data_IF_625471859072
#
_entry.id   IF_625471859072
#
_cell.length_a   1.000
_cell.length_b   1.000
_cell.length_c   1.000
_cell.angle_alpha   90.00
_cell.angle_beta   90.00
_cell.angle_gamma   90.00
#
_symmetry.space_group_name_H-M   'P 1'
#
loop_
_entity.id
_entity.type
_entity.pdbx_description
1 polymer ?
#
# COMPACT_ATOMS: atom_id res chain seq x y z
N UNK A 1 -9.66 24.09 11.19
CA UNK A 1 -8.45 22.64 10.88
C UNK A 1 -8.57 21.72 9.26
N UNK A 2 -9.43 21.30 8.99
CA UNK A 2 -9.87 20.86 7.59
C UNK A 2 -9.37 22.43 6.60
N UNK A 3 -9.72 22.93 6.25
CA UNK A 3 -9.36 24.10 5.53
C UNK A 3 -7.38 24.28 4.74
N UNK A 4 -7.28 23.92 6.36
CA UNK A 4 -5.56 23.82 6.53
C UNK A 4 -4.81 22.73 5.80
N UNK A 5 -5.05 21.94 6.22
CA UNK A 5 -4.64 20.30 5.31
C UNK A 5 -5.27 20.44 3.62
N UNK A 6 -6.15 21.17 2.85
CA UNK A 6 -7.11 20.70 2.28
C UNK A 6 -5.86 21.62 1.48
N UNK A 7 -5.54 23.23 1.93
CA UNK A 7 -4.28 23.96 1.23
C UNK A 7 -3.36 23.25 1.09
N UNK A 8 -2.86 22.60 2.15
CA UNK A 8 -1.33 21.95 2.06
C UNK A 8 -1.45 20.35 1.00
N UNK A 9 -2.10 20.10 1.11
CA UNK A 9 -2.77 18.84 -0.31
C UNK A 9 -2.37 19.84 -1.73
N UNK A 10 -3.17 20.58 -1.27
CA UNK A 10 -3.29 21.09 -2.97
C UNK A 10 -1.76 21.50 -3.46
N UNK A 11 -0.99 22.30 -2.82
CA UNK A 11 0.52 23.27 -2.45
C UNK A 11 1.40 22.18 -2.59
N UNK A 12 1.15 20.94 -2.10
CA UNK A 12 2.54 19.81 -2.38
C UNK A 12 2.31 19.22 -3.96
N UNK A 13 0.89 19.12 -4.02
CA UNK A 13 0.34 18.88 -5.39
C UNK A 13 1.06 19.72 -6.79
N UNK A 14 0.72 20.79 -6.43
CA UNK A 14 1.65 21.51 -7.34
C UNK A 14 3.22 21.60 -7.72
N UNK A 15 3.94 21.07 -6.26
CA UNK A 15 5.19 21.28 -6.06
C UNK A 15 5.46 20.26 -6.43
N UNK A 16 4.56 18.55 -6.48
CA UNK A 16 5.08 17.42 -7.03
C UNK A 16 4.88 17.72 -8.87
N UNK A 17 3.92 18.34 -8.91
CA UNK A 17 3.43 18.41 -10.62
C UNK A 17 4.94 18.98 -11.51
N UNK A 18 5.44 20.01 -11.10
CA UNK A 18 6.39 21.23 -11.05
C UNK A 18 7.33 20.36 -11.49
N UNK A 19 8.06 19.24 -10.11
CA UNK A 19 8.92 18.41 -10.34
C UNK A 19 8.97 17.56 -11.34
N UNK A 20 7.72 16.95 -11.40
CA UNK A 20 7.37 16.03 -12.51
C UNK A 20 7.56 16.54 -14.44
N UNK A 21 7.18 18.21 -14.21
CA UNK A 21 7.47 18.39 -15.63
C UNK A 21 9.11 18.19 -15.98
N UNK A 22 9.98 18.54 -15.04
CA UNK A 22 11.50 18.67 -14.88
C UNK A 22 11.76 17.74 -15.04
N UNK A 23 11.38 16.37 -14.13
CA UNK A 23 12.17 15.39 -14.33
C UNK A 23 11.42 14.71 -16.16
N UNK A 24 10.34 14.74 -16.35
CA UNK A 24 9.94 14.36 -17.90
C UNK A 24 10.99 14.60 -18.75
N UNK A 25 11.69 15.85 -18.88
CA UNK A 25 12.27 16.86 -19.72
C UNK A 25 13.75 16.32 -19.27
N UNK A 26 14.01 15.87 -17.89
CA UNK A 26 15.68 15.41 -17.95
C UNK A 26 15.64 13.59 -18.65
N UNK A 27 14.41 13.28 -18.13
CA UNK A 27 14.82 12.26 -18.91
C UNK A 27 14.39 11.52 -19.96
N UNK A 28 14.31 12.63 -20.63
CA UNK A 28 14.28 12.34 -22.31
C UNK A 28 16.00 12.46 -22.73
N UNK A 29 16.22 13.42 -21.61
CA UNK A 29 18.25 14.06 -22.42
C UNK A 29 18.64 12.40 -21.79
N UNK A 30 19.13 12.22 -20.61
CA UNK A 30 19.12 11.00 -19.43
C UNK A 30 18.13 9.93 -19.02
N UNK A 31 17.67 8.94 -19.48
CA UNK A 31 16.95 7.96 -18.93
C UNK A 31 17.43 7.49 -17.96
N UNK A 32 18.30 6.55 -18.24
CA UNK A 32 19.14 6.24 -16.90
C UNK A 32 19.54 7.02 -15.85
N UNK A 33 19.47 8.30 -15.88
CA UNK A 33 19.84 8.69 -14.63
C UNK A 33 18.61 9.10 -13.94
N UNK A 34 17.68 9.90 -14.87
CA UNK A 34 16.46 10.61 -13.75
C UNK A 34 14.93 9.83 -14.14
N UNK A 35 14.89 8.49 -14.64
CA UNK A 35 13.90 7.69 -14.84
C UNK A 35 13.21 7.54 -13.20
N UNK A 36 14.33 6.81 -12.42
CA UNK A 36 14.18 6.30 -11.01
C UNK A 36 13.57 7.67 -10.14
N UNK A 37 14.09 9.03 -10.47
CA UNK A 37 13.17 9.92 -9.70
C UNK A 37 11.94 10.33 -10.28
N UNK A 38 11.66 9.72 -11.72
CA UNK A 38 10.30 10.64 -12.20
C UNK A 38 9.31 9.07 -11.82
N UNK A 39 9.73 7.60 -11.79
CA UNK A 39 8.67 6.45 -11.18
C UNK A 39 8.59 7.12 -9.83
N UNK A 40 9.34 7.89 -9.14
CA UNK A 40 9.64 8.19 -7.40
C UNK A 40 8.49 9.53 -6.83
N UNK A 41 8.57 10.47 -8.07
CA UNK A 41 7.77 11.16 -8.71
C UNK A 41 6.53 11.34 -8.52
N UNK A 42 6.15 10.15 -9.62
CA UNK A 42 4.73 9.65 -10.12
C UNK A 42 3.75 8.74 -8.97
N UNK A 43 4.76 8.07 -7.86
CA UNK A 43 4.29 7.12 -7.83
C UNK A 43 3.57 8.54 -6.13
N UNK A 44 4.40 9.50 -5.48
CA UNK A 44 3.96 10.51 -4.98
C UNK A 44 2.86 11.29 -5.23
N UNK A 45 3.05 11.68 -6.47
CA UNK A 45 1.67 12.10 -6.99
C UNK A 45 0.57 11.33 -6.95
N UNK A 46 0.64 10.36 -7.22
CA UNK A 46 -0.40 9.03 -7.29
C UNK A 46 -0.89 9.18 -6.01
N UNK A 47 -0.30 9.50 -4.72
CA UNK A 47 -0.90 8.98 -3.16
C UNK A 47 -1.55 10.28 -3.04
N UNK A 48 -0.82 11.54 -3.47
CA UNK A 48 -1.09 12.72 -3.35
C UNK A 48 -2.77 12.80 -3.77
N UNK A 49 -2.98 12.23 -4.94
CA UNK A 49 -3.91 12.27 -5.56
C UNK A 49 -5.39 11.51 -5.15
N UNK A 50 -4.87 10.25 -4.50
CA UNK A 50 -5.50 9.26 -3.76
C UNK A 50 -6.19 10.24 -2.29
N UNK A 51 -5.24 11.11 -1.58
CA UNK A 51 -5.66 12.16 -0.75
C UNK A 51 -6.69 12.78 -0.88
N UNK A 52 -6.34 13.09 -2.26
CA UNK A 52 -7.66 14.18 -2.59
C UNK A 52 -8.90 13.71 -3.28
N UNK A 53 -8.96 12.11 -3.21
CA UNK A 53 -10.09 11.46 -3.94
C UNK A 53 -10.40 11.74 -5.17
N UNK A 54 -9.40 11.89 -6.07
CA UNK A 54 -8.73 12.09 -7.23
C UNK A 54 -7.94 10.40 -7.94
N UNK A 55 -9.11 9.43 -8.27
CA UNK A 55 -8.67 8.27 -7.83
C UNK A 55 -8.48 7.99 -10.02
N UNK A 56 -9.32 8.35 -10.88
CA UNK A 56 -8.94 8.06 -12.15
C UNK A 56 -7.22 8.91 -12.36
N UNK A 57 -6.90 10.04 -12.05
CA UNK A 57 -5.82 10.50 -12.18
C UNK A 57 -4.84 9.62 -11.02
N UNK A 58 -4.84 9.65 -10.16
CA UNK A 58 -4.31 8.18 -9.43
C UNK A 58 -3.83 7.41 -10.21
N UNK A 59 -4.46 6.73 -10.94
CA UNK A 59 -4.22 5.48 -11.79
C UNK A 59 -3.70 5.73 -12.94
N UNK A 60 -3.67 6.82 -13.36
CA UNK A 60 -2.88 7.24 -14.50
C UNK A 60 -1.06 7.46 -14.40
N UNK A 61 -1.35 8.41 -12.75
CA UNK A 61 0.48 8.55 -12.60
C UNK A 61 0.87 7.44 -12.48
N UNK A 62 0.15 6.21 -11.65
CA UNK A 62 0.62 5.18 -11.24
C UNK A 62 0.78 4.10 -12.44
N UNK A 63 -0.03 4.32 -13.49
CA UNK A 63 0.38 3.22 -14.81
C UNK A 63 1.37 3.83 -15.12
N UNK A 64 1.55 4.95 -15.31
CA UNK A 64 2.75 5.85 -16.33
C UNK A 64 4.35 5.33 -15.01
N UNK A 65 4.23 5.30 -13.87
CA UNK A 65 5.18 4.92 -12.72
C UNK A 65 5.62 3.54 -13.36
N UNK A 66 4.81 2.54 -13.60
CA UNK A 66 4.79 1.30 -13.80
C UNK A 66 5.71 0.53 -14.97
N UNK A 67 4.89 1.65 -16.06
CA UNK A 67 5.52 1.53 -17.04
C UNK A 67 7.05 2.12 -17.68
N UNK A 68 7.66 2.55 -16.96
CA UNK A 68 8.66 3.44 -17.16
C UNK A 68 9.38 2.27 -16.22
N UNK A 69 8.94 2.15 -15.27
CA UNK A 69 9.91 1.20 -14.00
C UNK A 69 10.06 -0.25 -14.89
N UNK A 70 9.14 -0.76 -15.30
CA UNK A 70 9.44 -2.06 -16.15
C UNK A 70 10.55 -1.88 -17.30
N UNK A 71 10.69 -0.84 -17.93
CA UNK A 71 11.73 -0.32 -18.85
C UNK A 71 13.01 0.17 -18.52
N UNK A 72 12.85 0.08 -17.33
CA UNK A 72 14.22 -0.03 -16.68
C UNK A 72 14.82 -1.55 -16.29
N UNK A 73 13.92 -2.01 -15.89
CA UNK A 73 14.25 -3.34 -15.10
C UNK A 73 15.33 -4.73 -15.54
N UNK A 74 16.16 -3.96 -16.56
CA UNK A 74 17.12 -4.81 -17.52
C UNK A 74 18.46 -5.41 -16.12
N UNK A 75 18.57 -4.27 -15.13
CA UNK A 75 19.30 -4.73 -14.04
C UNK A 75 19.38 -5.21 -12.68
N UNK A 76 18.73 -6.47 -12.36
CA UNK A 76 18.41 -6.96 -10.96
C UNK A 76 18.72 -6.57 -9.93
N UNK A 77 18.13 -5.70 -8.83
CA UNK A 77 19.07 -5.76 -8.09
C UNK A 77 17.61 -5.71 -6.58
N UNK A 78 17.85 -6.21 -5.66
CA UNK A 78 17.16 -5.95 -4.25
C UNK A 78 16.26 -4.88 -3.93
N UNK A 79 16.70 -3.97 -3.88
CA UNK A 79 16.15 -2.77 -4.02
C UNK A 79 14.91 -2.16 -5.00
N UNK A 80 15.29 -3.28 -6.06
CA UNK A 80 14.36 -2.74 -7.63
C UNK A 80 13.04 -3.53 -7.17
N UNK A 81 13.21 -4.47 -5.99
CA UNK A 81 12.22 -5.39 -5.88
C UNK A 81 10.92 -5.06 -4.85
N UNK A 82 11.37 -3.88 -4.14
CA UNK A 82 10.90 -3.21 -3.01
C UNK A 82 9.93 -1.85 -3.36
N UNK A 83 10.39 -1.21 -4.36
CA UNK A 83 9.79 0.08 -4.76
C UNK A 83 8.65 -0.18 -6.03
N UNK A 84 9.05 -1.17 -6.41
CA UNK A 84 7.79 -2.39 -7.24
C UNK A 84 6.62 -2.51 -6.63
N UNK A 85 7.05 -3.22 -5.20
CA UNK A 85 5.95 -3.52 -4.88
C UNK A 85 5.17 -1.82 -3.95
N UNK A 86 5.85 -1.39 -3.66
CA UNK A 86 5.10 0.38 -3.13
C UNK A 86 4.49 0.64 -4.06
N UNK A 87 4.99 0.61 -5.52
CA UNK A 87 3.51 0.55 -6.73
C UNK A 87 2.75 0.21 -7.09
N UNK A 88 2.98 -1.36 -6.60
CA UNK A 88 2.23 -2.08 -6.88
C UNK A 88 0.98 -1.83 -5.93
N UNK A 89 1.44 -1.53 -4.61
CA UNK A 89 0.02 -1.66 -3.52
C UNK A 89 -0.79 -0.16 -3.84
N UNK A 90 0.23 0.85 -3.94
CA UNK A 90 -0.63 2.21 -4.76
C UNK A 90 -1.56 1.93 -5.84
N UNK A 91 -1.26 1.29 -6.70
CA UNK A 91 -2.41 0.89 -7.68
C UNK A 91 -3.30 0.15 -7.24
N UNK A 92 -2.88 -1.17 -6.44
CA UNK A 92 -4.01 -1.83 -5.63
C UNK A 92 -5.23 -0.44 -5.16
N UNK A 93 -4.83 0.66 -4.28
CA UNK A 93 -5.75 1.37 -3.78
C UNK A 93 -6.68 1.65 -4.92
N UNK A 94 -6.08 2.72 -5.69
CA UNK A 94 -6.08 2.84 -6.85
C UNK A 94 -7.73 2.19 -7.62
N UNK A 95 -7.37 0.55 -8.15
CA UNK A 95 -8.17 0.05 -8.64
C UNK A 95 -9.27 -0.58 -7.63
N UNK A 96 -9.61 -0.49 -6.44
CA UNK A 96 -10.25 -0.66 -5.12
C UNK A 96 -10.91 0.61 -5.30
N UNK A 97 -10.88 1.53 -5.03
CA UNK A 97 -11.56 2.71 -5.18
C UNK A 97 -12.27 2.76 -6.56
N UNK A 98 -11.47 2.14 -7.33
CA UNK A 98 -12.41 2.51 -8.98
C UNK A 98 -13.36 0.72 -8.73
N UNK A 99 -13.86 0.47 -8.11
CA UNK A 99 -14.25 -0.90 -7.97
C UNK A 99 -14.04 -2.12 -8.70
N UNK A 100 -12.61 -2.35 -9.22
CA UNK A 100 -11.97 -2.83 -9.56
C UNK A 100 -11.42 -4.04 -8.69
N UNK A 101 -12.22 -5.00 -8.35
CA UNK A 101 -11.60 -5.48 -6.96
C UNK A 101 -10.63 -6.65 -7.17
N UNK A 102 -10.96 -6.99 -8.03
CA UNK A 102 -10.32 -8.69 -8.21
C UNK A 102 -8.65 -7.88 -9.04
N UNK A 103 -8.79 -6.92 -9.80
CA UNK A 103 -7.32 -6.48 -10.14
C UNK A 103 -6.24 -5.71 -9.18
N UNK A 104 -7.29 -5.41 -7.97
CA UNK A 104 -6.94 -4.49 -6.92
C UNK A 104 -5.92 -5.74 -6.15
N UNK A 105 -6.81 -6.81 -5.80
CA UNK A 105 -6.28 -8.20 -5.28
C UNK A 105 -4.91 -8.72 -5.88
N UNK A 106 -4.97 -8.60 -6.97
CA UNK A 106 -4.46 -9.00 -8.08
C UNK A 106 -2.64 -7.98 -7.54
N UNK A 107 -2.83 -6.62 -7.61
CA UNK A 107 -1.71 -6.16 -7.48
C UNK A 107 -1.29 -6.03 -6.14
N UNK A 108 -2.36 -6.53 -4.83
CA UNK A 108 -1.71 -6.28 -3.64
C UNK A 108 -0.86 -7.02 -3.05
N UNK A 109 -1.64 -8.44 -3.98
CA UNK A 109 -0.89 -9.87 -3.74
C UNK A 109 0.36 -9.62 -4.35
N UNK A 110 0.93 -9.19 -5.53
CA UNK A 110 2.34 -9.36 -5.95
C UNK A 110 2.90 -8.33 -4.86
N UNK A 111 2.31 -7.39 -4.60
CA UNK A 111 3.74 -6.68 -3.62
C UNK A 111 4.03 -7.34 -2.75
N UNK A 112 2.91 -7.99 -2.20
CA UNK A 112 3.38 -8.84 -0.71
C UNK A 112 4.23 -10.25 -1.20
N UNK A 113 4.31 -10.66 -2.18
CA UNK A 113 5.14 -11.48 -2.95
C UNK A 113 6.49 -11.26 -3.07
N UNK A 114 6.23 -10.12 -3.69
CA UNK A 114 7.64 -9.82 -3.78
C UNK A 114 8.16 -9.16 -2.68
N UNK A 115 8.01 -8.86 -1.71
CA UNK A 115 8.44 -8.60 0.27
C UNK A 115 8.29 -10.12 0.42
N UNK A 116 8.10 -10.81 0.26
CA UNK A 116 8.48 -12.31 0.60
C UNK A 116 9.50 -12.84 0.42
N UNK A 117 9.77 -12.31 -1.03
CA UNK A 117 10.94 -12.66 -2.09
C UNK A 117 12.01 -12.20 -1.30
N UNK A 118 12.10 -11.44 -0.52
CA UNK A 118 13.36 -10.41 -0.40
C UNK A 118 13.26 -11.07 1.01
N UNK A 119 13.94 -12.31 1.14
CA UNK A 119 14.69 -13.16 2.28
C UNK A 119 15.12 -12.57 3.67
N UNK A 120 15.11 -12.77 4.55
CA UNK A 120 15.73 -12.49 5.99
C UNK A 120 17.14 -12.03 5.41
N UNK A 121 18.18 -12.46 5.05
CA UNK A 121 19.59 -12.61 4.32
C UNK A 121 19.64 -11.30 3.56
N UNK A 122 18.35 -10.53 3.09
CA UNK A 122 18.60 -9.78 1.83
C UNK A 122 19.05 -8.20 2.69
N UNK A 123 19.81 -7.33 2.28
CA UNK A 123 20.08 -6.11 2.92
C UNK A 123 18.14 -5.29 2.44
N UNK A 124 17.44 -5.35 3.17
CA UNK A 124 16.62 -4.48 3.39
C UNK A 124 16.38 -3.34 3.10
N UNK A 125 15.49 -2.43 2.56
CA UNK A 125 15.87 -1.12 2.36
C UNK A 125 14.99 -0.83 3.42
N UNK A 126 15.28 0.45 3.36
CA UNK A 126 13.99 1.56 4.83
C UNK A 126 12.89 1.43 4.47
N UNK A 127 12.28 1.19 6.04
CA UNK A 127 11.30 1.53 5.52
C UNK A 127 10.08 -0.28 4.97
N UNK A 128 11.04 -0.64 4.65
CA UNK A 128 10.71 -2.26 4.18
C UNK A 128 10.05 -2.74 5.05
N UNK A 129 9.68 -2.88 6.43
CA UNK A 129 9.01 -3.25 7.62
C UNK A 129 7.29 -2.77 7.66
N UNK A 130 7.85 -1.30 7.68
CA UNK A 130 6.13 -0.36 7.79
C UNK A 130 5.68 -1.01 6.36
N UNK A 131 6.28 -1.13 4.97
CA UNK A 131 5.71 -1.11 3.66
C UNK A 131 5.05 -2.46 3.74
N UNK A 132 5.71 -3.08 4.21
CA UNK A 132 4.90 -5.23 3.83
C UNK A 132 4.09 -4.78 4.88
N UNK A 133 4.04 -4.70 5.87
CA UNK A 133 2.87 -4.61 7.23
C UNK A 133 1.48 -4.09 6.39
N UNK A 134 1.54 -2.77 5.63
CA UNK A 134 0.69 -2.24 5.50
C UNK A 134 0.17 -2.90 4.18
N UNK A 135 0.99 -3.55 3.10
CA UNK A 135 0.74 -3.82 2.38
C UNK A 135 -0.49 -5.28 2.64
N UNK A 136 -0.11 -6.27 3.51
CA UNK A 136 -0.81 -7.48 4.41
C UNK A 136 -2.16 -6.53 4.81
N UNK A 137 -2.47 -5.36 5.59
CA UNK A 137 -3.59 -4.48 6.02
C UNK A 137 -4.21 -4.26 4.22
N UNK A 138 -4.33 -4.04 3.17
CA UNK A 138 -4.26 -3.49 2.35
C UNK A 138 -4.75 -5.09 1.54
N UNK A 139 -3.59 -6.49 1.39
CA UNK A 139 -4.75 -7.50 1.23
C UNK A 139 -5.67 -7.40 1.50
N UNK A 140 -5.50 -7.93 3.42
CA UNK A 140 -6.60 -8.59 3.72
C UNK A 140 -7.86 -7.56 3.68
N UNK A 141 -8.05 -6.39 3.32
CA UNK A 141 -9.17 -5.43 2.71
C UNK A 141 -9.55 -5.39 1.25
N UNK A 142 -8.50 -6.17 0.75
CA UNK A 142 -8.75 -6.45 -0.90
C UNK A 142 -9.89 -7.99 -0.82
N UNK A 143 -9.38 -8.67 -0.22
CA UNK A 143 -9.73 -10.10 0.14
C UNK A 143 -10.94 -10.22 0.79
N UNK A 144 -11.45 -9.28 1.96
CA UNK A 144 -12.69 -8.51 2.14
C UNK A 144 -14.12 -8.38 1.69
N UNK A 145 -13.12 -7.54 0.58
CA UNK A 145 -14.17 -7.02 -0.53
C UNK A 145 -14.67 -7.73 -1.02
N UNK A 146 -14.01 -9.25 -1.85
CA UNK A 146 -13.91 -10.05 -2.38
C UNK A 146 -14.60 -11.20 -1.82
N UNK A 147 -15.42 -11.20 -0.28
CA UNK A 147 -15.65 -12.23 0.28
C UNK A 147 -14.72 -13.76 0.46
N UNK A 148 -13.85 -13.12 0.10
CA UNK A 148 -12.06 -13.69 0.75
C UNK A 148 -11.96 -14.12 1.95
N UNK A 149 -12.87 -14.64 3.18
CA UNK A 149 -12.87 -14.55 4.37
C UNK A 149 -11.21 -15.03 5.25
N UNK A 150 -11.38 -16.21 4.79
CA UNK A 150 -10.43 -17.18 5.53
C UNK A 150 -9.06 -16.71 4.91
N UNK A 151 -9.02 -16.29 3.66
CA UNK A 151 -7.59 -15.93 3.40
C UNK A 151 -7.36 -14.15 4.31
N UNK A 152 -8.64 -13.07 4.15
CA UNK A 152 -8.15 -11.93 4.55
C UNK A 152 -7.65 -12.33 5.92
N UNK A 153 -8.34 -12.81 7.29
CA UNK A 153 -7.91 -13.13 8.19
C UNK A 153 -6.58 -13.71 8.51
N UNK A 154 -6.17 -14.38 7.34
CA UNK A 154 -4.57 -15.00 7.58
C UNK A 154 -3.68 -13.88 6.83
N UNK A 155 -3.99 -12.88 6.51
CA UNK A 155 -3.21 -12.03 6.27
C UNK A 155 -3.24 -10.77 7.38
N UNK A 156 -4.31 -10.53 7.80
CA UNK A 156 -4.56 -10.05 9.38
C UNK A 156 -3.68 -10.37 10.30
N UNK A 157 -3.13 -11.76 10.53
CA UNK A 157 -2.57 -12.52 11.92
C UNK A 157 -1.16 -12.65 11.37
N UNK A 158 -0.67 -12.36 9.74
CA UNK A 158 0.59 -11.92 9.35
C UNK A 158 0.58 -10.74 9.57
N UNK A 159 0.27 -9.97 9.50
CA UNK A 159 0.72 -8.44 10.28
C UNK A 159 0.83 -8.28 11.51
N UNK A 160 -0.15 -8.55 11.98
CA UNK A 160 0.11 -8.69 13.66
C UNK A 160 1.44 -9.56 14.45
N UNK A 161 1.26 -10.76 13.54
CA UNK A 161 2.99 -11.67 13.85
C UNK A 161 3.98 -10.65 13.19
N UNK A 162 3.94 -10.05 12.27
CA UNK A 162 4.72 -9.13 11.93
C UNK A 162 4.94 -8.21 12.77
N UNK A 163 3.99 -7.31 13.48
CA UNK A 163 4.28 -6.32 14.20
C UNK A 163 4.67 -6.50 15.78
N UNK A 164 4.54 -7.93 16.19
CA UNK A 164 5.01 -8.30 16.99
C UNK A 164 6.78 -8.58 16.91
N UNK A 165 7.14 -9.29 15.96
CA UNK A 165 8.37 -9.29 16.01
C UNK A 165 9.52 -8.13 16.02
N UNK A 166 8.80 -7.22 15.60
CA UNK A 166 9.77 -5.95 15.28
C UNK A 166 9.11 -5.08 16.84
N UNK A 167 8.22 -5.28 17.38
CA UNK A 167 8.23 -4.95 19.08
C UNK A 167 9.10 -5.43 19.73
N UNK A 168 9.89 -4.60 20.24
CA UNK A 168 10.65 -4.86 21.45
C UNK A 168 10.37 -4.73 22.85
N UNK A 169 9.05 -4.15 22.76
CA UNK A 169 8.01 -4.08 24.07
C UNK A 169 6.35 -3.54 23.40
N UNK A 170 5.28 -3.89 23.80
CA UNK A 170 4.10 -3.65 22.96
C UNK A 170 4.10 -2.35 23.06
N UNK A 171 3.47 -1.81 21.80
CA UNK A 171 3.52 0.01 22.00
C UNK A 171 2.34 0.14 22.42
N UNK A 172 2.90 1.85 23.46
CA UNK A 172 1.33 2.45 24.24
C UNK A 172 0.50 2.82 23.94
N UNK A 173 0.48 2.56 22.58
CA UNK A 173 -0.88 3.14 21.65
C UNK A 173 -1.05 1.91 20.87
N UNK A 174 -2.40 1.52 21.04
CA UNK A 174 -2.81 0.79 19.88
C UNK A 174 -3.11 1.07 18.35
N UNK A 175 -2.44 0.03 17.40
CA UNK A 175 -2.09 0.01 16.06
C UNK A 175 -3.78 0.45 15.12
N UNK A 176 -3.97 1.76 15.07
CA UNK A 176 -5.31 2.41 14.60
C UNK A 176 -5.39 2.00 13.00
N UNK A 177 -4.69 2.07 12.14
CA UNK A 177 -5.04 1.10 11.16
C UNK A 177 -4.84 -0.82 11.11
N UNK A 178 -4.43 -1.14 12.00
CA UNK A 178 -4.79 -2.35 12.25
C UNK A 178 -6.38 -2.83 12.57
N UNK A 179 -6.16 -2.32 13.70
CA UNK A 179 -7.78 -2.01 14.63
C UNK A 179 -8.71 -1.61 13.15
N UNK A 180 -8.88 -0.71 12.37
CA UNK A 180 -9.25 0.02 11.24
C UNK A 180 -9.53 -1.55 10.50
N UNK A 181 -8.76 -1.74 10.22
CA UNK A 181 -8.53 -3.06 8.84
C UNK A 181 -9.73 -3.92 9.51
N UNK A 182 -9.30 -4.70 10.89
CA UNK A 182 -10.00 -5.80 11.53
C UNK A 182 -11.21 -4.86 11.53
N UNK A 183 -11.99 -4.13 12.11
CA UNK A 183 -13.26 -3.57 12.34
C UNK A 183 -14.02 -3.31 10.65
N UNK A 184 -13.61 -3.25 9.36
CA UNK A 184 -13.64 -3.35 8.47
C UNK A 184 -14.35 -4.69 8.35
N UNK A 185 -13.44 -5.59 8.67
CA UNK A 185 -13.45 -6.96 8.36
C UNK A 185 -14.82 -7.87 8.61
N UNK A 186 -14.93 -7.39 10.27
CA UNK A 186 -15.99 -7.69 11.29
C UNK A 186 -17.24 -7.13 10.65
N UNK A 187 -17.33 -5.80 10.16
CA UNK A 187 -18.25 -5.10 9.52
C UNK A 187 -18.78 -6.41 8.23
N UNK A 188 -17.82 -6.56 7.40
CA UNK A 188 -18.34 -7.44 6.48
C UNK A 188 -18.52 -8.98 6.33
N UNK A 189 -18.17 -9.16 7.54
CA UNK A 189 -18.33 -10.75 7.74
C UNK A 189 -19.68 -10.80 8.71
N UNK A 190 -20.63 -9.60 9.35
CA UNK A 190 -21.56 -9.55 9.85
C UNK A 190 -22.77 -9.36 8.85
N UNK A 191 -22.42 -8.46 7.88
CA UNK A 191 -23.12 -8.21 6.21
C UNK A 191 -23.33 -9.47 5.49
N UNK A 192 -22.35 -10.54 5.42
CA UNK A 192 -22.26 -11.93 5.07
C UNK A 192 -23.29 -12.70 5.79
N UNK A 193 -23.51 -12.93 6.74
CA UNK A 193 -24.33 -13.11 7.65
C UNK A 193 -23.00 -14.82 8.48
N UNK A 194 -22.03 -14.31 8.40
CA UNK A 194 -20.65 -14.59 9.48
C UNK A 194 -20.62 -14.42 10.62
N UNK A 195 -21.85 -14.76 11.47
CA UNK A 195 -21.71 -13.83 12.65
C UNK A 195 -20.52 -14.14 13.69
N UNK A 196 -20.30 -15.54 13.89
CA UNK A 196 -19.52 -16.52 14.81
C UNK A 196 -17.89 -15.69 14.32
N UNK A 197 -17.60 -15.80 13.09
CA UNK A 197 -16.77 -15.11 12.56
C UNK A 197 -15.87 -13.84 12.58
N UNK A 198 -17.53 -12.92 12.48
CA UNK A 198 -17.11 -11.93 13.05
C UNK A 198 -16.69 -11.24 14.29
N UNK A 199 -17.70 -12.28 15.42
CA UNK A 199 -17.71 -12.04 16.68
C UNK A 199 -15.87 -12.78 16.97
N UNK A 200 -15.73 -13.70 16.82
CA UNK A 200 -13.98 -14.20 16.79
C UNK A 200 -13.03 -13.13 16.31
N UNK A 201 -13.29 -12.37 15.65
CA UNK A 201 -12.16 -11.40 14.99
C UNK A 201 -12.27 -9.89 16.10
N UNK A 202 -13.14 -9.68 16.13
CA UNK A 202 -13.42 -8.68 16.91
C UNK A 202 -13.13 -9.26 18.37
N UNK A 203 -13.09 -9.99 18.92
CA UNK A 203 -12.37 -10.54 19.96
C UNK A 203 -10.89 -10.89 19.90
N UNK A 204 -9.99 -10.82 19.09
CA UNK A 204 -8.95 -10.53 18.32
C UNK A 204 -8.58 -9.32 18.29
N UNK A 205 -9.40 -8.51 17.89
CA UNK A 205 -9.47 -7.09 17.81
C UNK A 205 -8.94 -6.69 19.52
N UNK A 206 -9.63 -6.87 20.69
CA UNK A 206 -9.64 -6.43 21.77
C UNK A 206 -7.95 -7.36 22.01
N UNK A 207 -7.44 -8.00 21.71
CA UNK A 207 -6.32 -9.02 22.26
C UNK A 207 -5.75 -7.86 21.38
N UNK A 208 -5.38 -7.79 20.12
CA UNK A 208 -4.60 -6.78 19.63
C UNK A 208 -4.40 -5.27 20.32
N UNK A 209 -5.53 -4.57 20.16
CA UNK A 209 -5.60 -3.48 21.43
C UNK A 209 -4.89 -3.39 22.22
N UNK A 210 -4.54 -4.51 23.12
CA UNK A 210 -3.94 -4.49 24.14
C UNK A 210 -2.18 -5.04 24.35
N UNK A 211 -2.24 -5.21 22.36
CA UNK A 211 -0.67 -5.19 22.70
C UNK A 211 -0.25 -4.34 21.82
#
# INVERSE_FOLDING_TARGET
MYLSALGWHEEALAETKGALDLFRVLAVERPATFNTNLTGSLNTLSCHLLDLNRHEEALVAITEALYIYRNLAEERTSAFNFDLACYLDTLSTCLSHLGRGEEALAAVQEAVDLCRALGPDSERPAGFNQSLYLFLINLSARLSYLCRWQDGLTAIHEAADFRRALAAEPPAVPDVELAKSVEQYSTFLLKAGHKEEARLILLELSELKML
#
